data_IF_939973034038
#
_entry.id   IF_939973034038
#
_cell.length_a   1.000
_cell.length_b   1.000
_cell.length_c   1.000
_cell.angle_alpha   90.00
_cell.angle_beta   90.00
_cell.angle_gamma   90.00
#
_symmetry.space_group_name_H-M   'P 1'
#
loop_
_entity.id
_entity.type
_entity.pdbx_description
1 polymer ?
#
# COMPACT_ATOMS: atom_id res chain seq x y z
N UNK A 1 18.28 -3.62 -13.72
CA UNK A 1 17.48 -3.81 -15.18
C UNK A 1 15.64 -4.06 -14.56
N UNK A 2 14.63 -2.86 -15.60
CA UNK A 2 13.36 -2.75 -15.40
C UNK A 2 12.52 -3.99 -15.46
N UNK A 3 12.91 -5.12 -16.30
CA UNK A 3 12.29 -6.17 -16.76
C UNK A 3 12.13 -7.60 -15.30
N UNK A 4 13.36 -6.88 -14.57
CA UNK A 4 13.60 -7.68 -13.51
C UNK A 4 12.92 -7.05 -12.06
N UNK A 5 12.67 -5.73 -11.58
CA UNK A 5 12.14 -5.13 -10.68
C UNK A 5 10.71 -5.11 -11.62
N UNK A 6 10.27 -5.02 -12.76
CA UNK A 6 8.93 -5.47 -12.87
C UNK A 6 8.43 -7.20 -12.87
N UNK A 7 9.10 -7.87 -12.79
CA UNK A 7 8.74 -9.21 -12.42
C UNK A 7 8.54 -9.30 -10.60
N UNK A 8 9.71 -8.85 -10.34
CA UNK A 8 9.57 -8.80 -8.85
C UNK A 8 8.62 -8.09 -7.77
N UNK A 9 8.24 -6.95 -8.34
CA UNK A 9 7.31 -6.04 -7.85
C UNK A 9 5.97 -6.25 -8.13
N UNK A 10 5.74 -6.67 -9.31
CA UNK A 10 3.82 -7.15 -9.78
C UNK A 10 3.58 -7.95 -8.77
N UNK A 11 3.82 -8.78 -8.22
CA UNK A 11 2.87 -10.22 -7.30
C UNK A 11 3.00 -9.38 -6.22
N UNK A 12 4.07 -8.59 -5.97
CA UNK A 12 3.66 -7.97 -4.69
C UNK A 12 2.56 -6.96 -4.40
N UNK A 13 2.12 -6.10 -5.71
CA UNK A 13 1.40 -4.76 -6.10
C UNK A 13 -0.36 -5.51 -6.24
N UNK A 14 -0.16 -6.27 -7.00
CA UNK A 14 -1.42 -7.29 -7.43
C UNK A 14 -1.62 -8.60 -7.25
N UNK A 15 -2.98 -9.30 -7.10
CA UNK A 15 -2.95 -10.81 -7.16
C UNK A 15 -2.85 -11.38 -8.46
N UNK A 16 -2.70 -12.09 -8.44
CA UNK A 16 -2.61 -13.25 -9.91
C UNK A 16 -3.81 -12.85 -10.28
N UNK A 17 -5.42 -13.19 -9.65
CA UNK A 17 -6.71 -12.91 -9.86
C UNK A 17 -7.05 -11.33 -10.50
N UNK A 18 -6.73 -10.56 -9.78
CA UNK A 18 -6.54 -9.04 -10.19
C UNK A 18 -6.18 -9.10 -11.91
N UNK A 19 -4.63 -9.56 -11.86
CA UNK A 19 -4.26 -9.27 -13.17
C UNK A 19 -4.76 -10.29 -14.16
N UNK A 20 -5.50 -11.00 -13.93
CA UNK A 20 -6.15 -11.56 -14.89
C UNK A 20 -7.48 -11.02 -15.63
N UNK A 21 -8.11 -10.25 -14.66
CA UNK A 21 -9.37 -10.01 -14.70
C UNK A 21 -8.93 -8.06 -15.30
N UNK A 22 -7.67 -7.63 -15.00
CA UNK A 22 -7.15 -6.34 -15.72
C UNK A 22 -5.54 -6.90 -15.67
N UNK A 23 -5.78 -7.00 -17.08
CA UNK A 23 -4.52 -7.32 -17.75
C UNK A 23 -3.96 -5.60 -18.30
N UNK A 24 -4.53 -5.04 -18.53
CA UNK A 24 -3.68 -3.59 -18.40
C UNK A 24 -2.72 -3.11 -17.13
N UNK A 25 -3.37 -3.44 -16.21
CA UNK A 25 -2.78 -2.62 -15.05
C UNK A 25 -0.80 -3.40 -15.12
N UNK A 26 -0.83 -4.76 -16.11
CA UNK A 26 0.85 -5.16 -16.10
C UNK A 26 1.86 -3.96 -16.78
N UNK A 27 0.56 -3.61 -18.03
CA UNK A 27 1.25 -2.78 -18.94
C UNK A 27 1.87 -1.31 -18.55
N UNK A 28 0.29 -0.62 -17.33
CA UNK A 28 0.49 0.71 -17.07
C UNK A 28 2.06 0.69 -16.22
N UNK A 29 2.16 -0.21 -15.24
CA UNK A 29 3.37 -1.11 -14.07
C UNK A 29 4.41 -1.03 -15.35
N UNK A 30 4.61 -1.63 -16.09
CA UNK A 30 5.70 -1.86 -16.51
C UNK A 30 6.42 -0.17 -17.21
N UNK A 31 5.57 0.40 -17.92
CA UNK A 31 5.53 1.49 -18.81
C UNK A 31 6.23 2.57 -17.28
N UNK A 32 5.43 2.65 -16.45
CA UNK A 32 5.89 3.50 -15.31
C UNK A 32 7.17 3.11 -14.88
N UNK A 33 7.45 1.56 -14.48
CA UNK A 33 8.95 1.76 -13.75
C UNK A 33 10.08 1.70 -14.93
N UNK A 34 10.35 2.15 -16.77
CA UNK A 34 10.03 1.65 -17.58
C UNK A 34 11.05 3.78 -17.80
N UNK A 35 10.10 4.11 -17.28
CA UNK A 35 9.85 6.03 -17.90
C UNK A 35 10.10 6.70 -16.49
N UNK A 36 10.17 6.00 -15.41
CA UNK A 36 10.33 6.63 -14.30
C UNK A 36 12.05 6.94 -14.01
N UNK A 37 12.39 8.25 -13.61
CA UNK A 37 14.21 8.17 -13.55
C UNK A 37 14.67 7.31 -12.14
N UNK A 38 15.82 6.88 -12.69
CA UNK A 38 16.58 6.36 -11.59
C UNK A 38 16.50 7.11 -10.35
N UNK A 39 16.15 6.29 -9.39
CA UNK A 39 15.83 6.54 -8.01
C UNK A 39 18.14 6.60 -7.89
N UNK A 40 18.71 7.34 -7.08
CA UNK A 40 20.24 7.95 -6.82
C UNK A 40 20.39 7.15 -5.74
N UNK A 41 21.35 6.07 -5.84
CA UNK A 41 21.73 4.94 -4.74
C UNK A 41 21.58 5.27 -3.44
N UNK A 42 22.34 6.76 -3.16
CA UNK A 42 22.44 6.96 -1.90
C UNK A 42 21.26 7.48 -1.85
N UNK A 43 20.24 7.83 -2.15
CA UNK A 43 18.69 8.13 -2.05
C UNK A 43 17.91 6.78 -1.11
N UNK A 44 17.83 5.96 -1.96
CA UNK A 44 18.05 4.45 -1.83
C UNK A 44 18.23 3.86 -0.54
N UNK A 45 19.87 4.35 -0.11
CA UNK A 45 19.99 3.89 1.04
C UNK A 45 19.70 4.20 2.12
N UNK A 46 19.28 5.95 2.28
CA UNK A 46 18.46 6.94 3.11
C UNK A 46 17.03 6.14 3.49
N UNK A 47 16.47 6.17 2.09
CA UNK A 47 15.27 5.54 3.05
C UNK A 47 15.01 4.15 3.24
N UNK A 48 15.91 3.25 3.03
CA UNK A 48 15.99 1.70 3.89
C UNK A 48 16.65 2.28 5.46
N UNK A 49 17.18 3.01 5.47
CA UNK A 49 18.10 3.37 6.63
C UNK A 49 16.75 3.88 7.36
N UNK A 50 16.17 4.73 7.00
CA UNK A 50 14.51 5.72 7.90
C UNK A 50 13.82 4.62 8.11
N UNK A 51 13.59 3.34 7.22
CA UNK A 51 12.32 2.68 7.72
C UNK A 51 12.66 1.62 8.49
N UNK A 52 13.93 1.04 8.65
CA UNK A 52 14.74 0.30 9.75
C UNK A 52 14.67 1.11 10.92
N UNK A 53 15.14 2.37 10.82
CA UNK A 53 15.27 2.88 12.31
C UNK A 53 13.68 3.40 13.07
N UNK A 54 12.46 3.54 11.66
CA UNK A 54 11.41 3.98 12.42
C UNK A 54 10.43 2.88 13.03
N UNK A 55 10.42 3.34 14.54
CA UNK A 55 9.40 2.93 15.11
C UNK A 55 7.95 3.28 15.80
N UNK A 56 7.25 3.52 15.70
CA UNK A 56 5.99 4.49 15.97
C UNK A 56 5.08 3.43 17.24
N UNK A 57 5.09 2.44 17.42
CA UNK A 57 4.11 1.41 17.81
C UNK A 57 3.81 2.15 19.30
N UNK A 58 4.65 2.23 20.13
CA UNK A 58 4.35 2.82 21.37
C UNK A 58 3.90 4.45 21.60
N UNK A 59 3.96 5.06 20.16
CA UNK A 59 3.43 6.52 20.06
C UNK A 59 1.72 6.87 19.31
N UNK A 60 1.62 5.45 18.84
CA UNK A 60 0.44 4.81 18.18
C UNK A 60 -1.32 5.80 18.96
N UNK A 61 -1.02 5.14 20.16
CA UNK A 61 -1.89 5.60 20.93
C UNK A 61 -2.39 7.27 21.82
N UNK A 62 -1.16 8.21 21.38
CA UNK A 62 -0.75 9.27 21.54
C UNK A 62 -1.91 10.22 20.27
N UNK A 63 -2.48 9.21 19.07
CA UNK A 63 -2.81 9.98 18.25
C UNK A 63 -4.53 10.49 18.76
N UNK A 64 -4.67 12.00 18.54
CA UNK A 64 -6.12 12.46 18.96
C UNK A 64 -6.87 12.88 17.93
N UNK A 65 -5.78 13.09 16.46
CA UNK A 65 -6.93 13.03 15.26
C UNK A 65 -7.63 11.71 14.82
N UNK A 66 -8.91 11.59 14.14
CA UNK A 66 -9.87 10.66 13.48
C UNK A 66 -8.74 9.96 12.36
N UNK A 67 -9.00 8.76 12.23
CA UNK A 67 -7.71 7.77 11.36
C UNK A 67 -8.70 6.81 10.34
N UNK A 68 -8.34 7.17 9.67
CA UNK A 68 -9.34 5.72 9.20
C UNK A 68 -7.64 4.84 8.27
N UNK A 69 -7.96 4.03 8.40
CA UNK A 69 -6.91 2.12 7.95
C UNK A 69 -7.56 1.77 6.73
N UNK A 70 -7.10 1.71 5.21
CA UNK A 70 -7.47 1.24 4.50
C UNK A 70 -6.62 0.06 3.95
N UNK A 71 -6.68 -1.16 3.80
CA UNK A 71 -6.10 -2.69 3.88
C UNK A 71 -6.41 -3.57 3.07
N UNK A 72 -5.62 -4.15 1.96
CA UNK A 72 -5.74 -5.12 0.99
C UNK A 72 -5.33 -6.57 2.17
N UNK A 73 -6.78 -7.35 1.83
CA UNK A 73 -6.77 -8.66 2.69
C UNK A 73 -5.53 -9.97 1.94
N UNK A 74 -4.98 -9.41 0.76
CA UNK A 74 -3.93 -10.17 0.19
C UNK A 74 -2.89 -9.35 -0.15
N UNK A 75 -2.54 -8.51 1.03
CA UNK A 75 -1.22 -8.05 0.80
C UNK A 75 -0.24 -8.91 0.69
N UNK A 76 0.87 -8.75 0.43
CA UNK A 76 2.16 -9.92 0.64
C UNK A 76 3.13 -8.81 1.14
N UNK A 77 3.38 -7.81 0.57
CA UNK A 77 4.57 -6.93 0.98
C UNK A 77 3.86 -6.20 2.24
N UNK A 78 3.07 -5.98 3.02
CA UNK A 78 2.67 -5.61 3.93
C UNK A 78 1.16 -5.90 4.56
N UNK A 79 1.59 -7.33 5.46
CA UNK A 79 0.62 -8.12 5.93
C UNK A 79 -0.53 -7.58 5.97
N UNK A 80 -1.57 -7.78 6.22
CA UNK A 80 -3.27 -7.36 7.10
C UNK A 80 -2.93 -7.32 8.59
N UNK A 81 -2.10 -8.05 9.36
CA UNK A 81 -1.96 -8.36 10.63
C UNK A 81 -1.13 -6.71 10.78
N UNK A 82 -0.84 -6.21 10.31
CA UNK A 82 0.15 -4.83 10.30
C UNK A 82 -1.61 -4.26 10.31
N UNK A 83 -2.45 -3.60 9.87
CA UNK A 83 -3.81 -3.00 9.92
C UNK A 83 -4.70 -3.58 11.11
N UNK A 84 -4.48 -4.29 11.84
CA UNK A 84 -4.94 -4.90 12.85
C UNK A 84 -3.87 -4.40 13.95
N UNK A 85 -2.66 -4.52 14.29
CA UNK A 85 -2.26 -4.08 15.06
C UNK A 85 -1.89 -2.33 15.16
N UNK A 86 -2.22 -1.71 14.00
CA UNK A 86 -2.63 -0.19 13.57
C UNK A 86 -3.99 0.38 14.45
N UNK A 87 -5.18 -0.42 14.14
CA UNK A 87 -6.28 -0.68 14.86
C UNK A 87 -6.43 -0.54 16.60
N UNK A 88 -5.46 -2.04 16.62
CA UNK A 88 -5.52 -1.94 17.97
C UNK A 88 -4.89 -1.27 19.14
N UNK A 89 -3.83 -0.25 18.19
CA UNK A 89 -3.04 0.77 19.66
C UNK A 89 -3.95 2.02 18.70
N UNK A 90 -4.53 2.19 18.07
CA UNK A 90 -5.29 3.51 17.88
C UNK A 90 -6.52 3.07 17.79
N UNK A 91 -7.76 2.96 19.03
CA UNK A 91 -8.58 2.19 19.56
C UNK A 91 -9.96 2.63 18.67
N UNK A 92 -9.78 4.50 18.75
CA UNK A 92 -10.76 5.11 17.60
C UNK A 92 -10.47 5.23 15.85
N UNK A 93 -10.08 4.74 15.69
CA UNK A 93 -9.36 4.35 14.56
C UNK A 93 -10.32 3.74 13.26
N UNK A 94 -11.26 4.13 12.02
CA UNK A 94 -11.53 3.11 11.28
C UNK A 94 -11.03 2.13 10.65
N UNK A 95 -11.23 1.05 10.41
CA UNK A 95 -10.58 0.14 9.61
C UNK A 95 -11.77 -0.26 8.47
N UNK A 96 -10.95 -0.06 7.51
CA UNK A 96 -11.48 -1.14 5.90
C UNK A 96 -10.79 -1.32 5.73
N UNK A 97 -11.37 -2.60 5.12
CA UNK A 97 -10.33 -4.22 4.34
C UNK A 97 -10.81 -4.42 2.98
N UNK A 98 -9.98 -4.38 2.05
CA UNK A 98 -10.50 -4.57 0.77
C UNK A 98 -10.33 -5.77 0.48
N UNK A 99 -11.12 -6.58 0.29
CA UNK A 99 -11.15 -7.83 0.24
C UNK A 99 -10.72 -8.64 -0.94
N UNK A 100 -9.63 -9.78 -1.30
CA UNK A 100 -9.36 -9.55 -2.56
C UNK A 100 -8.19 -8.81 -3.48
N UNK A 101 -7.78 -7.44 -2.38
CA UNK A 101 -6.91 -6.58 -3.13
C UNK A 101 -5.47 -7.01 -2.38
N UNK A 102 -4.44 -6.75 -3.20
CA UNK A 102 -3.03 -6.64 -2.82
C UNK A 102 -2.47 -5.14 -2.24
N UNK A 103 -1.00 -5.11 -2.47
CA UNK A 103 -0.91 -4.06 -1.51
C UNK A 103 -0.65 -2.63 -2.76
N UNK A 104 -0.81 -2.75 -3.88
CA UNK A 104 -0.97 -1.47 -5.00
C UNK A 104 -2.97 -1.00 -4.85
N UNK A 105 -3.31 -1.21 -3.75
CA UNK A 105 -4.78 -1.21 -3.95
C UNK A 105 -5.43 -0.05 -4.45
N UNK A 106 -4.38 1.32 -4.01
CA UNK A 106 -5.22 2.73 -4.95
C UNK A 106 -4.88 2.43 -6.48
N UNK A 107 -3.65 1.98 -7.02
CA UNK A 107 -3.67 2.05 -8.44
C UNK A 107 -4.94 1.33 -8.90
N UNK A 108 -5.22 -0.19 -7.87
CA UNK A 108 -5.81 -1.25 -8.77
C UNK A 108 -7.12 -0.60 -8.76
N UNK A 109 -7.45 0.10 -7.61
CA UNK A 109 -9.29 0.46 -7.68
C UNK A 109 -8.92 1.79 -6.86
N UNK A 110 -8.52 2.25 -7.92
CA UNK A 110 -9.04 4.31 -7.28
C UNK A 110 -9.83 5.00 -6.93
N UNK A 111 -10.68 4.20 -7.68
CA UNK A 111 -12.46 4.88 -7.30
C UNK A 111 -12.75 4.57 -6.12
N UNK A 112 -12.72 3.19 -6.13
CA UNK A 112 -13.05 2.43 -4.50
C UNK A 112 -12.22 3.07 -3.49
N UNK A 113 -11.18 3.57 -3.11
CA UNK A 113 -10.49 3.75 -2.54
C UNK A 113 -10.87 5.41 -2.20
N UNK A 114 -10.96 6.13 -3.18
CA UNK A 114 -11.27 7.74 -2.90
C UNK A 114 -12.90 7.31 -2.66
N UNK A 115 -13.85 7.01 -3.06
CA UNK A 115 -14.86 7.02 -2.71
C UNK A 115 -15.28 6.70 -0.83
N UNK A 116 -14.10 5.15 -0.80
CA UNK A 116 -14.19 5.10 0.81
C UNK A 116 -13.31 6.47 2.06
N UNK A 117 -12.34 7.20 1.38
CA UNK A 117 -11.76 8.08 1.76
C UNK A 117 -12.95 9.07 2.04
N UNK A 118 -13.53 9.61 0.54
CA UNK A 118 -15.07 10.73 0.75
C UNK A 118 -16.16 10.59 1.58
N UNK A 119 -16.14 9.23 1.78
CA UNK A 119 -17.53 8.42 2.64
C UNK A 119 -16.60 8.36 3.98
N UNK A 120 -15.82 8.69 4.40
CA UNK A 120 -15.18 8.66 6.14
C UNK A 120 -15.19 10.16 6.25
N UNK A 121 -14.55 11.07 5.64
CA UNK A 121 -14.60 12.43 5.50
C UNK A 121 -16.09 13.35 5.67
N UNK A 122 -17.04 12.78 4.77
CA UNK A 122 -18.40 13.26 5.19
C UNK A 122 -18.84 12.90 6.27
N UNK A 123 -18.82 11.88 7.56
CA UNK A 123 -19.13 11.51 8.63
C UNK A 123 -19.99 10.32 8.38
#
# INVERSE_FOLDING_TARGET
DPDKAYQELLPMLHTAELLALRPELRHDMLDAIKTAPPTPEQTYVRHWAAIRGFNAYDRLPQLRIPVLIIHGDKDIGTPIENAHILKSRIPHADLVIAHGAGHGLETAEPNWVTDRIAEWLRG
#
